data_IF_287340269725
#
_entry.id   IF_287340269725
#
_cell.length_a   1.000
_cell.length_b   1.000
_cell.length_c   1.000
_cell.angle_alpha   90.00
_cell.angle_beta   90.00
_cell.angle_gamma   90.00
#
_symmetry.space_group_name_H-M   'P 1'
#
loop_
_entity.id
_entity.type
_entity.pdbx_description
1 polymer ?
#
# COMPACT_ATOMS: atom_id res chain seq x y z
N UNK A 1 -1.39 -2.12 48.23
CA UNK A 1 -2.26 -2.42 49.62
C UNK A 1 -3.33 -1.32 49.09
N UNK A 2 -4.71 -1.78 49.14
CA UNK A 2 -5.75 -1.06 49.05
C UNK A 2 -6.28 -0.33 50.60
N UNK A 3 -6.62 0.93 51.07
CA UNK A 3 -7.11 1.33 51.83
C UNK A 3 -8.37 1.02 52.14
N UNK A 4 -8.82 0.82 53.86
CA UNK A 4 -10.38 0.95 54.17
C UNK A 4 -11.17 1.53 54.44
N UNK A 5 -11.73 2.28 53.29
CA UNK A 5 -11.96 3.20 53.66
C UNK A 5 -13.27 3.75 52.34
N UNK A 6 -14.35 2.99 52.25
CA UNK A 6 -15.14 3.05 50.99
C UNK A 6 -15.91 4.50 51.41
N UNK A 7 -15.83 5.86 50.65
CA UNK A 7 -16.34 6.78 49.79
C UNK A 7 -17.20 5.58 48.83
N UNK A 8 -18.74 6.38 48.94
CA UNK A 8 -19.35 5.55 47.74
C UNK A 8 -19.42 6.45 45.93
N UNK A 9 -18.07 6.53 46.37
CA UNK A 9 -17.72 7.40 44.89
C UNK A 9 -16.65 6.59 43.93
N UNK A 10 -16.80 6.99 42.58
CA UNK A 10 -16.33 6.07 41.62
C UNK A 10 -14.78 6.27 42.24
N UNK A 11 -14.29 5.46 42.17
CA UNK A 11 -12.46 5.83 42.68
C UNK A 11 -11.68 6.84 41.42
N UNK A 12 -11.72 6.53 40.40
CA UNK A 12 -11.22 7.35 39.69
C UNK A 12 -11.89 8.47 38.79
N UNK A 13 -13.01 9.32 40.04
CA UNK A 13 -13.57 10.27 39.12
C UNK A 13 -12.89 11.51 39.10
N UNK A 14 -11.89 11.37 39.81
CA UNK A 14 -10.63 13.09 39.31
C UNK A 14 -10.03 12.48 38.42
N UNK A 15 -9.68 11.40 37.63
CA UNK A 15 -8.81 11.10 36.27
C UNK A 15 -9.67 11.57 35.33
N UNK A 16 -11.44 11.01 35.15
CA UNK A 16 -12.43 11.10 33.91
C UNK A 16 -12.42 13.25 34.89
N UNK A 17 -12.57 13.70 35.45
CA UNK A 17 -13.20 15.19 35.26
C UNK A 17 -11.51 15.77 34.65
N UNK A 18 -10.54 15.50 34.62
CA UNK A 18 -9.12 16.28 34.38
C UNK A 18 -9.53 15.16 32.90
N UNK A 19 -9.87 14.38 32.53
CA UNK A 19 -9.47 14.06 30.72
C UNK A 19 -10.84 14.88 30.84
N UNK A 20 -12.07 15.35 31.19
CA UNK A 20 -13.18 16.32 30.45
C UNK A 20 -12.57 17.61 30.34
N UNK A 21 -11.91 18.25 30.86
CA UNK A 21 -11.33 19.61 31.11
C UNK A 21 -10.45 19.27 30.03
N UNK A 22 -9.60 18.54 29.61
CA UNK A 22 -8.74 18.30 28.32
C UNK A 22 -9.35 18.25 27.06
N UNK A 23 -10.70 18.06 27.30
CA UNK A 23 -11.73 17.95 26.38
C UNK A 23 -12.38 18.45 25.75
N UNK A 24 -12.75 19.36 26.37
CA UNK A 24 -13.47 20.87 26.65
C UNK A 24 -11.84 21.68 25.46
N UNK A 25 -11.13 21.81 25.61
CA UNK A 25 -9.96 22.53 25.44
C UNK A 25 -9.84 22.60 23.65
N UNK A 26 -10.08 21.31 23.38
CA UNK A 26 -9.71 20.82 22.29
C UNK A 26 -10.75 21.87 20.98
N UNK A 27 -10.09 22.29 20.17
CA UNK A 27 -11.05 22.63 19.06
C UNK A 27 -10.89 21.66 17.82
N UNK A 28 -12.58 21.89 17.84
CA UNK A 28 -12.69 21.14 16.63
C UNK A 28 -12.41 21.56 15.14
N UNK A 29 -11.67 20.18 14.24
CA UNK A 29 -11.13 20.38 13.35
C UNK A 29 -9.52 20.87 13.05
N UNK A 30 -9.11 21.17 14.56
CA UNK A 30 -7.50 21.57 14.70
C UNK A 30 -6.66 20.08 15.13
N UNK A 31 -5.79 20.05 14.10
CA UNK A 31 -5.17 18.98 13.89
C UNK A 31 -3.80 18.57 15.30
N UNK A 32 -3.90 19.98 15.84
CA UNK A 32 -3.30 20.18 16.82
C UNK A 32 -3.52 19.78 18.26
N UNK A 33 -5.06 19.34 18.28
CA UNK A 33 -5.87 19.15 19.60
C UNK A 33 -6.61 18.35 18.81
N UNK A 34 -6.47 16.74 18.74
CA UNK A 34 -6.86 15.21 18.29
C UNK A 34 -7.64 15.06 19.75
N UNK A 35 -8.85 14.77 19.75
CA UNK A 35 -9.88 14.46 20.91
C UNK A 35 -9.89 12.93 21.13
N UNK A 36 -8.95 12.51 20.63
CA UNK A 36 -8.54 10.94 20.68
C UNK A 36 -7.21 10.30 20.27
N UNK A 37 -6.43 11.61 20.80
CA UNK A 37 -5.21 11.14 20.80
C UNK A 37 -4.90 10.10 21.64
N UNK A 38 -4.47 9.18 21.45
CA UNK A 38 -3.96 8.11 22.65
C UNK A 38 -3.08 8.68 23.93
N UNK A 39 -2.94 8.03 24.45
CA UNK A 39 -1.96 8.65 25.42
C UNK A 39 -0.16 8.08 25.13
N UNK A 40 -0.38 7.08 24.46
CA UNK A 40 0.87 6.10 23.88
C UNK A 40 1.02 6.81 23.00
N UNK A 41 0.61 7.35 22.10
CA UNK A 41 1.02 7.32 20.61
C UNK A 41 2.15 8.59 20.61
N UNK A 42 3.22 8.42 20.38
CA UNK A 42 4.65 9.43 20.22
C UNK A 42 4.17 10.40 19.01
N UNK A 43 4.84 11.66 18.75
CA UNK A 43 5.36 11.98 17.41
C UNK A 43 5.76 11.52 16.31
N UNK A 44 6.95 10.40 17.24
CA UNK A 44 7.96 9.70 16.33
C UNK A 44 7.26 8.52 15.76
N UNK A 45 6.38 8.08 16.32
CA UNK A 45 5.47 6.78 15.86
C UNK A 45 4.48 7.22 14.79
N UNK A 46 4.19 8.32 14.91
CA UNK A 46 2.81 9.14 14.08
C UNK A 46 3.91 9.32 12.26
N UNK A 47 5.12 9.72 12.78
CA UNK A 47 6.03 9.82 11.59
C UNK A 47 6.20 9.24 10.74
N UNK A 48 7.01 7.45 11.60
CA UNK A 48 7.43 6.67 11.30
C UNK A 48 6.08 5.75 10.70
N UNK A 49 5.15 6.06 10.71
CA UNK A 49 3.78 5.59 10.03
C UNK A 49 3.77 5.72 9.29
N UNK A 50 3.55 7.18 9.22
CA UNK A 50 3.26 8.31 8.06
C UNK A 50 4.66 7.73 6.43
N UNK A 51 5.57 7.88 7.11
CA UNK A 51 7.11 7.19 6.29
C UNK A 51 6.39 5.29 5.56
N UNK A 52 5.63 4.78 6.62
CA UNK A 52 5.30 3.39 6.17
C UNK A 52 4.19 3.74 5.29
N UNK A 53 3.39 4.46 5.42
CA UNK A 53 2.19 5.11 4.22
C UNK A 53 2.89 5.17 2.70
N UNK A 54 3.91 6.53 2.84
CA UNK A 54 3.98 6.76 1.65
C UNK A 54 5.16 5.48 0.80
N UNK A 55 5.72 4.62 2.15
CA UNK A 55 6.53 3.78 1.02
C UNK A 55 5.57 2.46 0.61
N UNK A 56 4.66 2.21 1.20
CA UNK A 56 3.63 1.41 0.38
C UNK A 56 2.78 2.09 -0.85
N UNK A 57 2.74 3.30 -1.28
CA UNK A 57 2.15 4.22 -2.11
C UNK A 57 3.30 3.92 -3.33
N UNK A 58 4.45 4.12 -2.81
CA UNK A 58 5.54 3.98 -3.75
C UNK A 58 5.76 2.60 -4.48
N UNK A 59 5.86 1.42 -3.59
CA UNK A 59 5.63 0.39 -3.57
C UNK A 59 4.20 -0.30 -4.64
N UNK A 60 3.13 0.14 -4.53
CA UNK A 60 2.13 0.50 -5.64
C UNK A 60 2.50 0.51 -6.93
N UNK A 61 2.92 1.77 -6.81
CA UNK A 61 3.32 2.57 -8.41
C UNK A 61 4.70 1.69 -8.76
N UNK A 62 5.54 1.61 -7.93
CA UNK A 62 6.47 0.24 -9.24
C UNK A 62 6.09 -1.18 -9.25
N UNK A 63 4.90 -1.80 -8.56
CA UNK A 63 4.30 -2.92 -9.28
C UNK A 63 3.30 -2.00 -10.38
N UNK A 64 2.35 -0.68 -10.52
CA UNK A 64 1.79 -0.75 -11.59
C UNK A 64 3.10 0.02 -12.51
N UNK A 65 4.15 0.48 -12.76
CA UNK A 65 4.45 0.64 -13.73
C UNK A 65 5.12 -0.91 -14.31
N UNK A 66 5.82 -1.92 -13.22
CA UNK A 66 5.68 -3.17 -13.87
C UNK A 66 4.51 -3.93 -14.88
N UNK A 67 3.52 -3.65 -14.03
CA UNK A 67 2.10 -4.41 -14.62
C UNK A 67 2.09 -3.77 -15.97
N UNK A 68 2.34 -2.38 -16.20
CA UNK A 68 2.34 -1.75 -17.65
C UNK A 68 3.64 -1.70 -18.67
N UNK A 69 4.41 -2.66 -18.36
CA UNK A 69 5.59 -3.41 -18.99
C UNK A 69 5.06 -4.72 -19.41
N UNK A 70 4.69 -4.93 -18.73
CA UNK A 70 4.41 -6.56 -18.94
C UNK A 70 3.20 -6.70 -19.97
N UNK A 71 2.03 -5.56 -19.69
CA UNK A 71 1.31 -5.63 -20.42
C UNK A 71 1.26 -4.99 -21.80
N UNK A 72 2.47 -4.85 -22.47
CA UNK A 72 2.78 -4.25 -23.42
C UNK A 72 2.92 -4.98 -24.94
N UNK A 73 2.18 -5.33 -25.97
CA UNK A 73 2.44 -6.11 -27.69
C UNK A 73 3.61 -6.87 -27.77
N UNK A 74 4.59 -5.82 -27.29
CA UNK A 74 5.81 -6.64 -27.68
C UNK A 74 6.38 -7.44 -26.19
N UNK A 75 6.37 -7.74 -25.49
CA UNK A 75 6.19 -8.65 -24.05
C UNK A 75 5.29 -9.37 -23.95
N UNK A 76 3.89 -9.00 -23.98
CA UNK A 76 2.89 -10.36 -23.96
C UNK A 76 2.34 -11.14 -22.70
N UNK A 77 2.98 -10.62 -21.84
CA UNK A 77 2.89 -11.86 -20.45
C UNK A 77 1.67 -11.05 -19.62
N UNK A 78 0.49 -11.45 -19.88
CA UNK A 78 -0.53 -10.71 -19.46
C UNK A 78 -0.60 -11.30 -17.86
N UNK A 79 -0.71 -12.64 -17.55
CA UNK A 79 -0.72 -12.94 -16.34
C UNK A 79 0.47 -12.36 -15.53
N UNK A 80 1.81 -11.90 -15.64
CA UNK A 80 2.33 -11.66 -14.71
C UNK A 80 1.91 -9.96 -14.87
N UNK A 81 1.25 -9.68 -15.35
CA UNK A 81 0.86 -7.78 -15.44
C UNK A 81 -0.57 -8.08 -14.63
N UNK A 82 -0.80 -8.81 -14.73
CA UNK A 82 -2.45 -8.81 -14.23
C UNK A 82 -2.05 -9.15 -12.80
N UNK A 83 -1.21 -9.95 -12.42
CA UNK A 83 -0.11 -10.20 -11.05
C UNK A 83 0.13 -8.83 -10.20
N UNK A 84 1.15 -8.73 -10.68
CA UNK A 84 1.40 -7.10 -10.34
C UNK A 84 -0.07 -5.98 -10.25
N UNK A 85 -0.90 -5.66 -10.80
CA UNK A 85 -2.28 -5.12 -10.57
C UNK A 85 -2.56 -5.36 -9.26
N UNK A 86 -2.73 -6.69 -9.08
CA UNK A 86 -3.26 -6.64 -7.47
C UNK A 86 -2.26 -7.40 -6.40
N UNK A 87 -1.36 -6.97 -6.86
CA UNK A 87 -0.32 -6.48 -5.79
C UNK A 87 -0.09 -5.17 -5.55
N UNK A 88 -0.28 -4.28 -6.59
CA UNK A 88 0.15 -2.58 -6.28
C UNK A 88 -1.47 -2.43 -5.46
N UNK A 89 -2.73 -2.98 -6.20
CA UNK A 89 -3.99 -3.03 -5.10
C UNK A 89 -3.60 -3.26 -3.94
N UNK A 90 -3.13 -4.36 -3.61
CA UNK A 90 -3.36 -4.84 -2.38
C UNK A 90 -2.05 -3.77 -1.55
N UNK A 91 -0.87 -3.27 -2.29
CA UNK A 91 -0.05 -2.07 -1.11
C UNK A 91 -0.80 -1.43 -1.11
N UNK A 92 -1.63 -0.46 -2.06
CA UNK A 92 -2.90 0.66 -1.87
C UNK A 92 -3.31 0.25 -0.69
N UNK A 93 -4.13 -0.87 -0.29
CA UNK A 93 -4.67 -1.51 0.79
C UNK A 93 -4.44 -1.44 1.60
N UNK A 94 -2.85 -2.11 1.89
CA UNK A 94 -2.09 -1.88 3.40
C UNK A 94 -1.47 -0.28 3.51
N UNK A 95 -1.85 0.68 3.05
CA UNK A 95 -1.50 1.89 3.12
C UNK A 95 -2.89 2.84 4.00
N UNK A 96 -3.65 2.49 3.46
CA UNK A 96 -4.97 2.77 3.58
C UNK A 96 -5.37 2.31 5.04
N UNK A 97 -5.41 0.77 5.15
CA UNK A 97 -5.40 0.07 6.81
C UNK A 97 -4.53 1.06 7.90
N UNK A 98 -3.23 1.43 7.15
CA UNK A 98 -2.14 2.18 7.93
C UNK A 98 -2.43 3.61 8.66
N UNK A 99 -3.05 4.39 7.40
CA UNK A 99 -3.94 5.36 7.28
C UNK A 99 -5.31 5.56 8.80
N UNK A 100 -5.84 4.37 8.16
CA UNK A 100 -7.08 4.42 8.91
C UNK A 100 -6.62 3.62 10.81
N UNK A 101 -5.89 3.11 10.87
CA UNK A 101 -5.21 2.77 11.94
C UNK A 101 -4.61 4.22 12.91
N UNK A 102 -3.48 5.19 11.80
CA UNK A 102 -3.03 6.17 12.73
C UNK A 102 -4.33 7.14 13.26
N UNK A 103 -5.02 7.51 12.11
CA UNK A 103 -6.66 8.92 12.45
C UNK A 103 -6.75 7.52 13.49
N UNK A 104 -7.57 6.43 13.94
CA UNK A 104 -8.11 5.77 14.68
C UNK A 104 -7.48 6.10 16.11
N UNK A 105 -6.37 6.59 16.53
CA UNK A 105 -5.49 6.76 17.34
C UNK A 105 -5.35 8.47 17.19
N UNK A 106 -5.89 9.30 16.56
CA UNK A 106 -5.48 10.58 16.59
C UNK A 106 -4.43 11.14 16.07
N UNK A 107 -3.87 10.57 15.44
CA UNK A 107 -2.56 10.93 14.06
C UNK A 107 -2.97 11.30 13.18
N UNK A 108 -2.33 12.62 13.13
CA UNK A 108 -2.69 12.88 11.37
C UNK A 108 -1.64 11.86 10.54
N UNK A 109 -2.49 11.80 9.33
CA UNK A 109 -1.98 11.74 7.77
C UNK A 109 -1.47 12.36 7.47
N UNK A 110 0.17 12.19 6.84
CA UNK A 110 1.06 12.97 5.94
C UNK A 110 1.05 12.06 4.68
N UNK A 111 0.71 12.30 3.68
CA UNK A 111 0.86 11.71 2.06
C UNK A 111 2.14 12.68 2.28
N UNK A 112 3.10 11.82 1.53
CA UNK A 112 4.36 12.43 0.95
C UNK A 112 4.62 12.44 -0.16
N UNK A 113 5.32 12.88 -1.27
CA UNK A 113 5.45 12.71 -2.58
C UNK A 113 5.78 11.79 -3.06
N UNK A 114 5.63 11.01 -4.15
CA UNK A 114 5.58 9.73 -4.71
C UNK A 114 6.82 9.80 -5.62
N UNK A 115 7.96 9.34 -5.44
CA UNK A 115 9.18 8.86 -6.67
C UNK A 115 8.94 8.21 -7.71
N UNK A 116 9.55 8.95 -8.98
CA UNK A 116 9.31 8.72 -10.40
C UNK A 116 9.49 6.36 -10.35
N UNK A 117 8.90 6.27 -10.39
CA UNK A 117 8.44 4.86 -11.02
C UNK A 117 9.03 4.54 -11.75
N UNK A 118 9.98 3.15 -11.60
CA UNK A 118 10.89 2.67 -13.01
C UNK A 118 10.68 2.66 -14.67
N UNK A 119 11.53 3.17 -15.01
CA UNK A 119 10.82 3.80 -16.54
C UNK A 119 10.81 2.11 -16.84
N UNK A 120 10.63 2.31 -18.66
CA UNK A 120 10.48 0.99 -19.48
C UNK A 120 12.05 0.44 -19.83
N UNK A 121 12.95 0.90 -19.61
CA UNK A 121 14.62 0.77 -19.67
C UNK A 121 15.19 0.07 -18.37
N UNK A 122 14.23 0.12 -17.37
CA UNK A 122 14.91 -0.62 -16.07
C UNK A 122 14.47 -1.99 -15.51
N UNK A 123 13.15 -2.34 -16.64
CA UNK A 123 12.24 -3.31 -16.66
C UNK A 123 13.14 -4.16 -17.44
N UNK A 124 13.15 -3.74 -18.59
CA UNK A 124 13.73 -5.08 -19.83
C UNK A 124 15.35 -4.63 -19.06
N UNK A 125 16.06 -6.23 -19.61
CA UNK A 125 17.13 -6.88 -19.44
C UNK A 125 17.67 -6.90 -20.69
N UNK A 126 19.16 -6.56 -20.63
CA UNK A 126 19.90 -7.45 -22.32
C UNK A 126 20.30 -8.55 -22.15
N UNK A 127 20.11 -8.98 -20.58
CA UNK A 127 21.20 -10.08 -20.13
C UNK A 127 20.10 -10.76 -18.97
N UNK A 128 19.34 -11.92 -19.65
CA UNK A 128 18.72 -12.99 -18.13
C UNK A 128 16.99 -12.61 -18.54
N UNK A 129 16.50 -12.48 -17.88
CA UNK A 129 14.84 -12.51 -17.78
C UNK A 129 14.09 -11.65 -17.16
N UNK A 130 13.32 -10.53 -18.17
CA UNK A 130 12.49 -9.14 -17.49
C UNK A 130 11.90 -9.94 -16.48
N UNK A 131 11.06 -11.04 -16.40
CA UNK A 131 10.37 -11.72 -15.22
C UNK A 131 11.13 -12.12 -14.12
N UNK A 132 12.29 -12.46 -13.92
CA UNK A 132 12.90 -12.89 -12.94
C UNK A 132 13.90 -11.75 -12.58
N UNK A 133 13.81 -10.54 -13.02
CA UNK A 133 14.48 -9.06 -12.70
C UNK A 133 13.11 -8.86 -11.74
N UNK A 134 12.12 -8.57 -12.43
CA UNK A 134 10.98 -8.33 -11.45
C UNK A 134 10.57 -8.64 -10.47
N UNK A 135 10.31 -10.02 -10.42
CA UNK A 135 10.06 -10.55 -8.96
C UNK A 135 11.38 -10.47 -7.93
N UNK A 136 12.25 -10.61 -8.35
CA UNK A 136 13.28 -10.53 -7.53
C UNK A 136 13.59 -8.76 -7.11
N UNK A 137 12.75 -8.10 -7.85
CA UNK A 137 12.74 -6.52 -7.21
C UNK A 137 11.63 -6.62 -5.92
N UNK A 138 10.39 -7.23 -6.63
CA UNK A 138 9.43 -7.48 -5.69
C UNK A 138 9.92 -8.03 -4.59
N UNK A 139 10.81 -9.00 -4.47
CA UNK A 139 11.01 -10.01 -3.38
C UNK A 139 11.77 -8.77 -2.36
N UNK A 140 12.89 -7.83 -2.92
CA UNK A 140 13.49 -7.25 -2.40
C UNK A 140 12.69 -6.03 -1.87
N UNK A 141 11.71 -5.46 -2.11
CA UNK A 141 10.86 -4.40 -1.71
C UNK A 141 9.88 -5.16 -0.78
N UNK A 142 9.56 -6.32 -0.57
CA UNK A 142 8.82 -7.07 0.52
C UNK A 142 9.69 -7.69 2.01
N UNK A 143 11.10 -7.34 1.31
CA UNK A 143 12.05 -7.77 2.41
C UNK A 143 12.50 -6.16 2.86
N UNK A 144 12.28 -5.12 2.62
CA UNK A 144 12.74 -3.93 2.82
C UNK A 144 11.42 -3.19 3.71
N UNK A 145 10.25 -3.53 2.96
CA UNK A 145 8.56 -3.23 3.78
C UNK A 145 8.76 -4.20 5.36
N UNK A 146 9.07 -5.26 5.57
CA UNK A 146 9.36 -6.11 6.57
C UNK A 146 10.17 -5.51 7.49
N UNK A 147 11.29 -4.88 6.78
CA UNK A 147 12.76 -4.76 7.83
C UNK A 147 12.17 -3.26 8.45
N UNK A 148 11.60 -2.47 7.52
CA UNK A 148 11.13 -1.28 8.61
C UNK A 148 10.14 -1.48 9.57
N UNK A 149 8.90 -2.19 8.69
CA UNK A 149 8.05 -2.25 10.01
C UNK A 149 8.60 -3.01 11.53
N UNK A 150 9.72 -4.30 11.14
CA UNK A 150 10.36 -4.70 12.50
C UNK A 150 10.59 -4.07 12.91
N UNK A 151 11.81 -3.27 12.48
CA UNK A 151 12.20 -1.71 13.37
C UNK A 151 11.31 -0.86 14.13
N UNK A 152 10.26 -0.34 13.40
CA UNK A 152 9.09 0.55 14.17
C UNK A 152 8.48 -0.63 15.27
N UNK A 153 8.28 -1.94 15.24
CA UNK A 153 7.68 -2.85 16.07
C UNK A 153 9.01 -2.34 17.59
N UNK A 154 10.52 -1.85 17.29
CA UNK A 154 11.08 -2.12 18.42
C UNK A 154 11.21 -0.94 18.96
N UNK A 155 10.93 0.55 17.81
CA UNK A 155 10.77 1.57 18.74
C UNK A 155 9.51 1.77 19.64
N UNK A 156 8.46 1.15 18.91
CA UNK A 156 6.68 1.10 19.40
C UNK A 156 7.10 0.18 21.49
N UNK A 157 7.59 -0.83 20.96
CA UNK A 157 8.26 -1.55 22.48
C UNK A 157 8.39 -0.88 23.46
N UNK A 158 9.78 0.05 22.83
CA UNK A 158 10.87 0.99 23.64
C UNK A 158 9.66 2.15 24.59
N UNK A 159 8.57 2.65 23.62
CA UNK A 159 7.62 3.23 24.10
C UNK A 159 6.49 2.64 24.78
N UNK A 160 6.33 1.29 24.56
CA UNK A 160 5.08 1.18 25.63
C UNK A 160 4.03 0.84 24.72
N UNK A 161 4.13 1.39 23.66
CA UNK A 161 2.77 1.58 22.51
C UNK A 161 2.13 0.17 22.36
N UNK A 162 1.44 -0.27 23.03
CA UNK A 162 0.49 -2.04 22.80
C UNK A 162 -0.32 -1.95 21.55
N UNK A 163 -0.91 -0.37 21.40
CA UNK A 163 -1.46 -0.71 20.13
C UNK A 163 -1.21 -0.70 18.87
N UNK A 164 -0.06 -0.17 18.65
CA UNK A 164 0.60 0.31 17.27
C UNK A 164 1.89 -1.49 17.43
N UNK A 165 2.81 -1.70 18.43
CA UNK A 165 2.75 -2.94 18.64
C UNK A 165 1.82 -4.11 18.11
N UNK A 166 0.62 -4.40 18.23
CA UNK A 166 -0.45 -5.25 18.05
C UNK A 166 -0.41 -5.11 16.45
N UNK A 167 -0.82 -3.33 16.02
CA UNK A 167 -0.67 -4.00 14.70
C UNK A 167 0.62 -4.04 14.25
N UNK A 168 1.88 -3.59 14.15
CA UNK A 168 3.13 -4.33 13.50
C UNK A 168 3.05 -6.15 13.63
N UNK A 169 2.70 -6.38 14.61
CA UNK A 169 2.90 -7.83 14.72
C UNK A 169 1.98 -8.33 13.65
N UNK A 170 0.70 -8.10 12.79
CA UNK A 170 -0.09 -8.51 12.04
C UNK A 170 0.48 -8.11 10.67
N UNK A 171 0.93 -6.56 10.84
CA UNK A 171 1.80 -6.24 9.15
C UNK A 171 3.25 -7.31 9.15
N UNK A 172 3.96 -7.82 10.09
CA UNK A 172 5.06 -8.12 10.07
C UNK A 172 4.77 -9.64 9.69
N UNK A 173 3.58 -10.40 10.37
CA UNK A 173 3.35 -11.84 9.59
C UNK A 173 2.78 -11.60 8.29
N UNK A 174 2.00 -11.13 7.99
CA UNK A 174 1.46 -11.12 6.24
C UNK A 174 2.71 -10.42 5.51
N UNK A 175 3.75 -9.60 5.84
CA UNK A 175 5.15 -9.49 5.11
C UNK A 175 5.50 -10.70 4.62
N UNK A 176 5.45 -11.66 5.78
CA UNK A 176 6.41 -13.05 5.61
C UNK A 176 5.86 -13.96 4.90
N UNK A 177 4.54 -13.56 4.58
CA UNK A 177 4.12 -14.93 4.13
C UNK A 177 3.99 -14.58 2.65
N UNK A 178 3.98 -12.83 2.06
CA UNK A 178 4.24 -12.34 0.78
C UNK A 178 5.70 -12.78 0.42
N UNK A 179 6.67 -12.52 1.13
CA UNK A 179 8.04 -12.58 1.03
C UNK A 179 8.27 -14.02 0.84
N UNK A 180 7.41 -15.21 1.61
CA UNK A 180 7.97 -17.00 1.21
C UNK A 180 7.13 -17.35 -0.05
N UNK A 181 6.38 -16.41 -0.48
CA UNK A 181 5.55 -16.54 -1.98
C UNK A 181 6.25 -15.99 -2.73
N UNK A 182 6.89 -14.91 -3.00
CA UNK A 182 7.53 -14.15 -3.81
C UNK A 182 9.32 -14.86 -3.98
N UNK A 183 9.49 -15.16 -2.81
CA UNK A 183 10.65 -16.39 -3.12
C UNK A 183 10.84 -17.73 -3.50
N UNK A 184 9.77 -18.21 -3.91
CA UNK A 184 9.09 -19.34 -4.72
C UNK A 184 9.52 -18.94 -5.94
N UNK A 185 8.62 -18.07 -6.21
CA UNK A 185 8.36 -17.86 -7.49
C UNK A 185 10.04 -17.07 -8.20
N UNK A 186 10.73 -16.48 -7.42
CA UNK A 186 12.74 -16.23 -8.07
C UNK A 186 13.73 -17.37 -8.26
N UNK A 187 12.90 -18.52 -6.86
CA UNK A 187 13.68 -19.92 -6.83
C UNK A 187 13.30 -20.90 -7.99
N UNK A 188 11.93 -21.00 -8.60
CA UNK A 188 11.79 -21.25 -9.93
C UNK A 188 11.88 -20.62 -11.20
N UNK A 189 12.09 -19.52 -11.36
CA UNK A 189 12.69 -18.58 -12.34
C UNK A 189 14.31 -18.23 -12.51
N UNK A 190 14.83 -18.98 -11.57
CA UNK A 190 16.34 -19.03 -11.51
C UNK A 190 16.51 -19.89 -11.58
N UNK A 191 16.00 -21.55 -11.72
CA UNK A 191 16.03 -23.06 -11.68
C UNK A 191 15.82 -23.00 -13.87
N UNK A 192 14.83 -22.47 -14.14
CA UNK A 192 14.53 -22.72 -15.30
C UNK A 192 15.01 -21.94 -16.69
N UNK A 193 15.78 -21.15 -16.10
CA UNK A 193 17.78 -20.42 -16.06
C UNK A 193 17.16 -19.49 -17.74
N UNK A 194 16.02 -18.55 -17.76
CA UNK A 194 15.31 -18.30 -18.52
C UNK A 194 14.91 -18.79 -19.83
N UNK A 195 14.54 -20.61 -19.73
CA UNK A 195 13.30 -20.94 -20.84
C UNK A 195 12.19 -20.59 -20.99
N UNK A 196 11.68 -20.05 -21.76
CA UNK A 196 10.40 -19.08 -22.66
C UNK A 196 9.62 -20.09 -22.81
N UNK A 197 9.57 -21.60 -22.54
CA UNK A 197 8.38 -22.06 -22.23
C UNK A 197 7.98 -22.38 -20.92
N UNK A 198 8.89 -22.29 -20.15
CA UNK A 198 8.49 -22.48 -18.74
C UNK A 198 8.06 -20.78 -17.56
N UNK A 199 8.73 -20.01 -18.45
CA UNK A 199 8.23 -18.13 -18.27
C UNK A 199 6.62 -18.49 -19.00
N UNK A 200 6.02 -18.81 -19.58
CA UNK A 200 4.98 -18.98 -20.78
C UNK A 200 4.14 -19.53 -19.85
N UNK A 201 4.43 -20.37 -19.17
CA UNK A 201 3.69 -21.70 -18.33
C UNK A 201 3.16 -21.08 -17.14
N UNK A 202 4.46 -20.06 -16.31
CA UNK A 202 4.04 -19.40 -14.70
C UNK A 202 3.08 -18.03 -15.65
N UNK A 203 3.10 -17.73 -16.39
CA UNK A 203 2.58 -16.88 -17.18
C UNK A 203 0.87 -17.10 -17.21
N UNK A 204 0.73 -18.41 -17.71
CA UNK A 204 -0.62 -18.87 -17.56
C UNK A 204 -1.01 -19.26 -15.84
N UNK A 205 -0.05 -19.81 -15.74
CA UNK A 205 -0.43 -20.19 -14.59
C UNK A 205 -1.04 -19.24 -13.24
N UNK A 206 -0.35 -17.75 -13.43
CA UNK A 206 -1.13 -16.57 -12.58
C UNK A 206 -1.44 -16.09 -13.22
N UNK A 207 -2.04 -16.16 -14.41
CA UNK A 207 -3.45 -15.62 -14.96
C UNK A 207 -4.86 -16.50 -14.38
N UNK A 208 -4.22 -17.83 -14.60
CA UNK A 208 -5.45 -18.57 -13.72
C UNK A 208 -5.94 -18.53 -12.15
N UNK A 209 -4.81 -18.33 -11.90
CA UNK A 209 -4.72 -18.32 -9.82
C UNK A 209 -5.43 -16.41 -9.31
N UNK A 210 -4.89 -16.31 -10.29
CA UNK A 210 -5.44 -14.28 -10.08
C UNK A 210 -6.57 -14.50 -10.02
N UNK A 211 -7.38 -14.91 -11.26
CA UNK A 211 -8.85 -14.58 -11.24
C UNK A 211 -9.40 -15.39 -10.22
N UNK A 212 -8.94 -16.31 -9.82
CA UNK A 212 -9.51 -16.75 -8.28
C UNK A 212 -9.11 -15.82 -7.38
N UNK A 213 -8.35 -15.12 -7.27
CA UNK A 213 -8.38 -14.08 -6.07
C UNK A 213 -8.85 -12.97 -5.87
N UNK A 214 -9.08 -12.28 -7.34
CA UNK A 214 -9.11 -10.86 -8.26
C UNK A 214 -11.21 -11.49 -8.18
N UNK A 215 -11.26 -12.48 -7.96
CA UNK A 215 -12.78 -12.42 -7.99
C UNK A 215 -13.39 -13.17 -6.52
N UNK A 216 -12.39 -13.57 -5.73
CA UNK A 216 -13.06 -13.48 -4.11
C UNK A 216 -12.44 -11.82 -3.53
N UNK A 217 -11.89 -11.35 -4.02
CA UNK A 217 -11.35 -10.13 -3.35
C UNK A 217 -12.02 -8.98 -4.12
N UNK A 218 -13.27 -8.75 -3.93
CA UNK A 218 -14.25 -7.74 -5.09
C UNK A 218 -13.71 -6.47 -5.76
N UNK A 219 -12.44 -6.39 -6.69
CA UNK A 219 -12.04 -5.50 -6.84
C UNK A 219 -12.26 -5.20 -8.56
N UNK A 220 -13.29 -4.42 -8.23
CA UNK A 220 -13.69 -3.79 -9.73
C UNK A 220 -12.74 -3.58 -10.92
N UNK A 221 -11.64 -3.51 -10.31
CA UNK A 221 -10.25 -2.53 -11.41
C UNK A 221 -9.22 -3.75 -12.04
N UNK A 222 -9.81 -4.66 -11.48
CA UNK A 222 -8.46 -6.00 -11.80
C UNK A 222 -9.03 -7.18 -12.90
N UNK A 223 -10.12 -7.09 -13.66
CA UNK A 223 -10.77 -7.94 -14.67
C UNK A 223 -9.52 -8.20 -15.58
N UNK A 224 -8.89 -9.71 -15.74
CA UNK A 224 -8.06 -10.40 -16.89
C UNK A 224 -8.77 -9.54 -18.19
N UNK A 225 -7.62 -9.53 -19.12
CA UNK A 225 -8.24 -9.14 -20.60
C UNK A 225 -8.99 -9.81 -21.39
N UNK A 226 -9.09 -11.36 -20.95
CA UNK A 226 -9.89 -12.14 -22.22
C UNK A 226 -11.43 -12.60 -21.26
N UNK A 227 -11.28 -12.03 -20.13
CA UNK A 227 -12.71 -11.99 -20.06
C UNK A 227 -14.34 -11.11 -20.18
N UNK A 228 -13.26 -9.89 -20.23
CA UNK A 228 -14.27 -8.62 -20.94
C UNK A 228 -14.59 -8.72 -22.24
N UNK A 229 -16.04 -9.46 -22.12
CA UNK A 229 -17.34 -9.87 -22.83
C UNK A 229 -18.37 -8.60 -22.27
N UNK A 230 -17.97 -7.56 -22.71
CA UNK A 230 -19.05 -6.92 -21.99
C UNK A 230 -17.87 -4.87 -22.91
N UNK A 231 -17.76 -4.55 -23.64
CA UNK A 231 -17.21 -3.49 -24.55
C UNK A 231 -17.75 -1.87 -23.41
N UNK A 232 -18.95 -2.13 -23.14
CA UNK A 232 -19.58 -1.30 -22.18
C UNK A 232 -18.89 -0.29 -21.12
N UNK A 233 -18.24 -1.33 -20.16
CA UNK A 233 -17.37 -1.08 -18.81
C UNK A 233 -16.16 -0.13 -19.38
N UNK A 234 -15.51 -0.63 -19.98
CA UNK A 234 -14.34 -0.10 -20.58
C UNK A 234 -14.09 1.62 -21.30
N UNK A 235 -15.31 1.43 -21.60
CA UNK A 235 -15.42 3.25 -22.26
C UNK A 235 -15.91 4.54 -21.14
N UNK A 236 -16.60 3.55 -20.24
CA UNK A 236 -16.82 5.04 -19.44
C UNK A 236 -15.55 5.35 -18.45
N UNK A 237 -14.59 4.63 -18.42
CA UNK A 237 -13.31 4.65 -17.68
C UNK A 237 -12.40 5.39 -18.82
N UNK A 238 -12.40 5.46 -19.96
CA UNK A 238 -11.58 5.79 -20.56
C UNK A 238 -12.45 7.46 -21.44
N UNK A 239 -13.17 7.81 -21.19
CA UNK A 239 -14.24 9.03 -21.22
C UNK A 239 -13.34 9.74 -20.36
N UNK A 240 -13.86 8.81 -19.09
CA UNK A 240 -13.31 10.13 -17.91
C UNK A 240 -11.85 10.81 -17.44
N UNK A 241 -11.04 9.31 -17.91
CA UNK A 241 -9.61 9.67 -18.10
C UNK A 241 -9.35 11.05 -19.09
N UNK A 242 -9.91 10.62 -20.86
CA UNK A 242 -9.92 11.67 -21.55
C UNK A 242 -10.91 12.90 -21.50
N UNK A 243 -11.73 12.96 -20.97
CA UNK A 243 -12.28 14.62 -20.24
C UNK A 243 -11.23 14.90 -19.51
N UNK A 244 -10.83 14.23 -18.20
CA UNK A 244 -9.66 14.85 -17.58
C UNK A 244 -8.52 15.32 -18.26
N UNK A 245 -8.16 14.81 -19.26
CA UNK A 245 -6.74 15.31 -20.26
C UNK A 245 -7.06 16.55 -20.95
N UNK A 246 -8.44 16.66 -21.28
CA UNK A 246 -8.90 17.80 -22.29
C UNK A 246 -9.32 18.92 -21.20
N UNK A 247 -9.43 18.92 -19.81
CA UNK A 247 -9.68 19.75 -19.08
C UNK A 247 -8.47 20.53 -18.88
N UNK A 248 -7.30 19.68 -18.57
CA UNK A 248 -5.79 20.26 -18.32
C UNK A 248 -5.33 20.67 -19.46
N UNK A 249 -5.60 20.15 -20.91
CA UNK A 249 -4.70 21.13 -21.93
C UNK A 249 -5.57 22.44 -22.83
N UNK A 250 -6.50 22.59 -22.26
CA UNK A 250 -7.70 23.87 -22.20
C UNK A 250 -7.05 25.00 -21.84
N UNK A 251 -6.28 24.66 -20.37
CA UNK A 251 -5.56 25.80 -19.67
C UNK A 251 -4.23 26.27 -19.90
N UNK A 252 -3.57 25.77 -21.41
CA UNK A 252 -2.47 25.93 -21.70
C UNK A 252 -2.53 26.50 -22.73
N UNK A 253 -3.82 27.13 -23.40
CA UNK A 253 -4.15 27.68 -24.58
C UNK A 253 -4.88 29.53 -24.19
N UNK A 254 -4.85 29.94 -22.84
CA UNK A 254 -5.24 30.96 -22.44
C UNK A 254 -4.25 32.16 -22.48
N UNK A 255 -3.02 31.84 -22.58
CA UNK A 255 -1.75 33.08 -22.47
C UNK A 255 -1.12 33.23 -23.75
N UNK A 256 -1.82 33.74 -24.74
CA UNK A 256 -0.39 34.74 -25.91
C UNK A 256 -1.30 35.46 -26.48
N UNK A 257 -1.32 36.86 -25.81
CA UNK A 257 -1.99 37.55 -26.76
C UNK A 257 -2.74 38.09 -27.07
N UNK A 258 -3.22 39.31 -27.48
CA UNK A 258 -3.75 40.56 -27.88
C UNK A 258 -4.88 41.67 -26.33
N UNK A 259 -4.14 42.27 -25.58
CA UNK A 259 -3.89 43.84 -26.18
C UNK A 259 -2.66 44.20 -25.27
#
# INVERSE_FOLDING_TARGET
>A
MAQPGGSKDFPWADEVKKECEELEKAEIGNPKTPLNKTPFLSDEIVDKLNEGISYKHNAALILDSAAAFFGRDNVGLCGVSHFCKVCAVAERADACVAADFLTKRGGNVKWCPVAEPPSESEWHTKEGSDVLHAFTKFLALAKVGYNCAHKLYGEAQKKNDAHTIKFLECAIFEAGEKMRCLAWYVTHLKAVKGDKHAIKNLDRELECKTCCLAKAAGVEAVVPCKLQIGTMKRLLATETFALSWKFMMDESEGEKGVV
#
